data_IF_489479718144
#
_entry.id   IF_489479718144
#
_cell.length_a   1.000
_cell.length_b   1.000
_cell.length_c   1.000
_cell.angle_alpha   90.00
_cell.angle_beta   90.00
_cell.angle_gamma   90.00
#
_symmetry.space_group_name_H-M   'P 1'
#
loop_
_entity.id
_entity.type
_entity.pdbx_description
1 polymer ?
#
# COMPACT_ATOMS: atom_id res chain seq x y z
N UNK A 1 17.04 22.99 11.69
CA UNK A 1 15.75 22.21 11.36
C UNK A 1 15.88 20.75 11.68
N UNK A 2 15.13 20.01 12.62
CA UNK A 2 14.87 19.10 12.82
C UNK A 2 13.88 18.77 11.53
N UNK A 3 14.71 17.68 10.68
CA UNK A 3 13.56 16.86 9.99
C UNK A 3 13.14 15.38 10.83
N UNK A 4 11.82 15.73 11.67
CA UNK A 4 11.60 14.75 12.05
C UNK A 4 10.93 13.56 11.50
N UNK A 5 11.62 12.78 11.67
CA UNK A 5 11.77 11.20 11.35
C UNK A 5 10.18 11.19 11.31
N UNK A 6 9.60 11.43 9.87
CA UNK A 6 8.36 11.01 9.55
C UNK A 6 8.01 9.55 10.05
N UNK A 7 7.10 8.75 10.10
CA UNK A 7 6.92 7.36 10.15
C UNK A 7 7.09 7.21 9.02
N UNK A 8 6.63 7.46 8.10
CA UNK A 8 5.80 7.27 6.77
C UNK A 8 7.28 7.41 5.75
N UNK A 9 8.82 7.86 6.51
CA UNK A 9 9.76 7.85 5.76
C UNK A 9 10.69 6.47 5.99
N UNK A 10 10.25 5.46 7.02
CA UNK A 10 10.53 4.29 7.15
C UNK A 10 9.37 3.44 6.78
N UNK A 11 8.29 3.46 5.94
CA UNK A 11 7.35 2.42 6.00
C UNK A 11 8.03 1.55 4.86
N UNK A 12 7.81 0.44 4.79
CA UNK A 12 8.76 -0.95 4.08
C UNK A 12 8.06 -0.56 2.39
N UNK A 13 6.42 -0.26 2.82
CA UNK A 13 5.83 -0.14 1.78
C UNK A 13 6.26 0.95 0.42
N UNK A 14 6.97 2.00 0.74
CA UNK A 14 7.26 2.72 0.25
C UNK A 14 8.46 1.97 -1.08
N UNK A 15 9.36 1.33 -0.49
CA UNK A 15 10.14 0.84 -1.29
C UNK A 15 9.46 -0.35 -2.59
N UNK A 16 8.22 -0.94 -1.85
CA UNK A 16 7.72 -1.83 -2.89
C UNK A 16 6.89 -1.61 -3.94
N UNK A 17 7.37 -2.40 -4.64
CA UNK A 17 5.94 -2.40 -6.35
C UNK A 17 4.68 -3.24 -6.08
N UNK A 18 3.71 -2.77 -6.71
CA UNK A 18 2.15 -3.05 -6.52
C UNK A 18 2.49 -4.68 -6.54
N UNK A 19 2.98 -5.62 -7.08
CA UNK A 19 3.00 -6.96 -7.25
C UNK A 19 3.83 -7.71 -5.61
N UNK A 20 4.64 -6.41 -4.93
CA UNK A 20 4.88 -7.04 -4.00
C UNK A 20 4.32 -6.88 -2.61
N UNK A 21 3.55 -5.82 -2.86
CA UNK A 21 2.44 -4.99 -1.82
C UNK A 21 1.58 -6.53 -1.72
N UNK A 22 1.01 -6.90 -2.85
CA UNK A 22 -0.12 -7.88 -3.28
C UNK A 22 0.36 -9.32 -2.42
N UNK A 23 1.59 -9.45 -2.67
CA UNK A 23 2.20 -10.88 -2.12
C UNK A 23 2.45 -10.79 -1.05
N UNK A 24 2.84 -9.21 0.39
CA UNK A 24 2.95 -9.30 1.44
C UNK A 24 1.68 -9.70 1.89
N UNK A 25 0.44 -8.76 1.52
CA UNK A 25 -0.94 -9.16 2.01
C UNK A 25 -1.44 -10.79 1.47
N UNK A 26 -0.98 -11.16 0.89
CA UNK A 26 -1.80 -12.39 0.48
C UNK A 26 -1.52 -13.69 1.08
N UNK A 27 -0.37 -13.33 2.01
CA UNK A 27 0.18 -14.61 2.85
C UNK A 27 -0.68 -13.63 4.24
N UNK A 28 -1.54 -12.52 4.86
CA UNK A 28 -2.34 -12.44 5.46
C UNK A 28 -3.43 -12.96 4.97
N UNK A 29 -4.04 -13.53 5.96
CA UNK A 29 -6.14 -13.62 5.80
C UNK A 29 -6.47 -12.08 5.86
N UNK A 30 -6.56 -11.31 4.89
CA UNK A 30 -7.04 -10.04 4.98
C UNK A 30 -8.55 -10.29 4.67
N UNK A 31 -9.28 -10.38 5.56
CA UNK A 31 -11.18 -10.65 5.45
C UNK A 31 -11.54 -9.57 6.19
N UNK A 32 -12.68 -9.20 5.48
CA UNK A 32 -13.61 -8.31 6.27
C UNK A 32 -14.37 -9.08 7.31
N UNK A 33 -15.44 -8.41 8.46
CA UNK A 33 -16.06 -8.77 9.27
C UNK A 33 -16.86 -10.04 8.92
N UNK A 34 -17.06 -9.49 7.17
CA UNK A 34 -18.08 -10.87 6.89
C UNK A 34 -17.50 -11.82 6.25
N UNK A 35 -16.38 -11.98 6.48
CA UNK A 35 -15.35 -13.12 5.73
C UNK A 35 -14.89 -12.97 3.97
N UNK A 36 -15.38 -11.28 3.30
CA UNK A 36 -14.71 -11.42 2.16
C UNK A 36 -12.93 -11.15 1.82
N UNK A 37 -12.63 -11.56 1.04
CA UNK A 37 -11.52 -11.42 0.86
C UNK A 37 -11.20 -9.59 0.51
N UNK A 38 -10.52 -9.10 1.06
CA UNK A 38 -10.39 -7.67 0.82
C UNK A 38 -9.14 -7.67 -0.08
N UNK A 39 -8.33 -8.29 -0.27
CA UNK A 39 -6.78 -8.29 -1.52
C UNK A 39 -7.97 -7.90 -3.02
N UNK A 40 -8.75 -8.90 -3.05
CA UNK A 40 -10.11 -8.39 -4.30
C UNK A 40 -10.98 -8.00 -3.76
N UNK A 41 -11.02 -7.15 -3.04
CA UNK A 41 -11.73 -5.13 -3.22
C UNK A 41 -11.03 -4.63 -4.36
N UNK A 42 -11.99 -3.69 -5.53
CA UNK A 42 -11.25 -3.35 -6.18
C UNK A 42 -11.14 -2.02 -5.56
N UNK A 43 -11.62 -1.36 -4.37
CA UNK A 43 -10.77 -0.50 -3.64
C UNK A 43 -9.92 -0.68 -3.09
N UNK A 44 -8.72 -2.14 -2.77
CA UNK A 44 -7.93 -1.78 -2.16
C UNK A 44 -6.58 -1.68 -3.40
N UNK A 45 -6.82 -2.65 -4.92
CA UNK A 45 -6.07 -2.95 -5.79
C UNK A 45 -5.79 -1.07 -6.06
N UNK A 46 -7.36 -0.25 -6.29
CA UNK A 46 -6.83 1.28 -6.84
C UNK A 46 -6.03 1.71 -5.38
N UNK A 47 -6.60 1.60 -4.30
CA UNK A 47 -5.71 2.07 -3.19
C UNK A 47 -4.05 2.06 -3.46
N UNK A 48 -3.75 0.51 -3.87
CA UNK A 48 -2.12 0.29 -3.75
C UNK A 48 -1.88 0.82 -5.14
N UNK A 49 -2.41 0.59 -6.22
CA UNK A 49 -2.21 1.67 -7.29
C UNK A 49 -2.17 3.26 -6.98
N UNK A 50 -2.65 3.83 -6.41
CA UNK A 50 -2.79 4.99 -6.36
C UNK A 50 -1.42 5.36 -5.48
N UNK A 51 -0.92 4.66 -4.43
CA UNK A 51 -0.17 4.94 -3.55
C UNK A 51 1.68 4.44 -4.40
N UNK A 52 1.31 3.15 -5.40
CA UNK A 52 2.01 3.26 -5.97
C UNK A 52 2.88 4.29 -7.09
N UNK A 53 1.56 4.62 -7.83
CA UNK A 53 1.76 5.35 -8.54
C UNK A 53 2.54 6.98 -7.74
N UNK A 54 3.76 7.14 -7.82
CA UNK A 54 3.97 8.80 -7.88
C UNK A 54 3.00 9.40 -8.33
N UNK A 55 3.04 10.25 -7.40
CA UNK A 55 2.64 11.42 -7.84
C UNK A 55 3.83 12.60 -8.50
N UNK A 56 3.94 12.15 -9.99
CA UNK A 56 4.77 13.30 -10.64
C UNK A 56 3.82 14.64 -10.69
N UNK A 57 4.47 14.95 -9.33
CA UNK A 57 4.14 17.26 -9.74
C UNK A 57 4.84 17.11 -10.63
N UNK A 58 4.56 17.30 -11.73
CA UNK A 58 5.32 17.83 -12.60
C UNK A 58 5.80 19.32 -12.18
N UNK A 59 6.58 19.68 -12.46
CA UNK A 59 7.22 21.00 -12.80
C UNK A 59 6.42 22.25 -12.69
#
# INVERSE_FOLDING_TARGET
>A
MKHTDDPLDKNPLKEMNKEEIFSLFAGYEFRDQHGHDLLNCVHFEQLVELATTVPTCGE
#
